data_IF_538652475238
#
_entry.id   IF_538652475238
#
_cell.length_a   1.000
_cell.length_b   1.000
_cell.length_c   1.000
_cell.angle_alpha   90.00
_cell.angle_beta   90.00
_cell.angle_gamma   90.00
#
_symmetry.space_group_name_H-M   'P 1'
#
loop_
_entity.id
_entity.type
_entity.pdbx_description
1 polymer ?
#
# COMPACT_ATOMS: atom_id res chain seq x y z
N UNK A 1 -1.37 -3.49 19.27
CA UNK A 1 -0.78 -3.52 18.20
C UNK A 1 0.45 -2.66 18.67
N UNK A 2 2.05 -3.40 19.37
CA UNK A 2 3.35 -2.95 19.45
C UNK A 2 4.03 -3.07 18.27
N UNK A 3 4.26 -3.63 17.47
CA UNK A 3 5.08 -3.28 15.86
C UNK A 3 4.52 -3.19 14.61
N UNK A 4 4.35 -2.31 13.79
CA UNK A 4 3.87 -2.21 12.77
C UNK A 4 4.71 -1.47 11.34
N UNK A 5 4.22 -2.09 10.42
CA UNK A 5 5.35 -1.35 9.00
C UNK A 5 4.31 -0.21 8.79
N UNK A 6 5.12 0.94 8.51
CA UNK A 6 4.43 2.16 8.07
C UNK A 6 5.33 2.87 6.98
N UNK A 7 5.02 3.46 6.25
CA UNK A 7 5.47 4.41 5.65
C UNK A 7 6.16 5.68 5.96
N UNK A 8 7.32 6.24 5.71
CA UNK A 8 7.81 7.51 5.59
C UNK A 8 7.13 8.53 5.37
N UNK A 9 6.60 9.01 3.85
CA UNK A 9 5.46 9.78 3.31
C UNK A 9 4.24 9.59 4.21
N UNK A 10 3.92 8.24 4.54
CA UNK A 10 2.53 8.18 5.30
C UNK A 10 2.60 9.40 6.28
N UNK A 11 3.31 8.76 7.35
CA UNK A 11 3.95 9.43 8.75
C UNK A 11 4.36 11.18 8.33
N UNK A 12 4.41 11.43 7.37
CA UNK A 12 5.36 12.98 7.45
C UNK A 12 3.88 13.27 6.52
N UNK A 13 3.25 13.19 5.77
CA UNK A 13 1.78 14.29 4.63
C UNK A 13 0.79 13.57 5.66
N UNK A 14 0.52 12.36 6.02
CA UNK A 14 -0.75 11.93 6.35
C UNK A 14 -0.92 12.09 7.92
N UNK A 15 -0.25 11.71 8.58
CA UNK A 15 -0.29 11.51 10.35
C UNK A 15 0.33 12.52 10.78
N UNK A 16 1.23 13.11 10.31
CA UNK A 16 2.12 14.37 10.80
C UNK A 16 1.35 15.59 10.61
N UNK A 17 0.70 15.42 9.46
CA UNK A 17 0.24 16.87 8.36
C UNK A 17 1.12 17.97 7.95
N UNK A 18 2.49 17.51 7.98
CA UNK A 18 3.37 18.90 7.85
C UNK A 18 3.50 19.11 6.22
N UNK A 19 3.07 20.45 6.00
CA UNK A 19 2.61 21.21 4.95
C UNK A 19 3.58 21.19 3.81
N UNK A 20 4.81 21.34 4.48
CA UNK A 20 6.36 21.80 3.74
C UNK A 20 6.70 20.36 3.10
N UNK A 21 6.51 20.64 1.68
CA UNK A 21 7.28 18.80 1.32
C UNK A 21 8.73 18.95 1.21
N UNK A 22 8.68 17.58 1.19
CA UNK A 22 10.49 16.86 1.33
C UNK A 22 10.52 16.07 0.43
N UNK A 23 11.35 16.39 -0.88
CA UNK A 23 11.98 15.31 -1.37
C UNK A 23 13.17 14.34 -0.78
N UNK A 24 13.68 14.96 -0.30
CA UNK A 24 14.82 14.02 1.07
C UNK A 24 14.23 12.89 1.63
N UNK A 25 14.81 12.14 1.32
CA UNK A 25 14.59 10.33 2.02
C UNK A 25 14.93 10.56 3.39
N UNK A 26 15.88 10.55 3.63
CA UNK A 26 16.51 11.13 5.32
C UNK A 26 15.78 12.14 6.02
N UNK A 27 16.17 13.27 5.04
CA UNK A 27 15.12 14.47 6.02
C UNK A 27 13.69 13.96 6.43
N UNK A 28 12.73 13.42 4.84
CA UNK A 28 11.59 12.62 6.17
C UNK A 28 11.88 11.69 7.03
N UNK A 29 12.37 10.48 6.57
CA UNK A 29 12.84 9.74 7.81
C UNK A 29 13.24 10.09 9.32
N UNK A 30 13.89 11.21 9.28
CA UNK A 30 14.52 11.84 10.47
C UNK A 30 13.18 12.64 11.14
N UNK A 31 12.60 13.30 10.30
CA UNK A 31 11.66 13.84 11.02
C UNK A 31 10.18 13.53 11.32
N UNK A 32 9.86 12.23 10.49
CA UNK A 32 9.29 11.63 10.89
C UNK A 32 9.40 11.22 12.21
N UNK A 33 10.47 10.29 12.38
CA UNK A 33 11.23 9.45 13.94
C UNK A 33 10.93 10.39 14.44
N UNK A 34 11.87 11.83 14.56
CA UNK A 34 11.45 12.57 16.12
C UNK A 34 10.44 13.19 16.03
N UNK A 35 9.32 13.01 15.60
CA UNK A 35 8.17 13.56 15.96
C UNK A 35 7.42 12.43 16.53
N UNK A 36 7.93 11.23 16.27
CA UNK A 36 6.64 9.64 16.63
C UNK A 36 7.40 9.72 17.91
N UNK A 37 8.69 9.55 18.22
CA UNK A 37 9.10 9.62 19.58
C UNK A 37 8.47 10.54 20.52
N UNK A 38 8.21 11.60 20.16
CA UNK A 38 8.01 12.84 20.51
C UNK A 38 6.27 13.17 21.19
N UNK A 39 5.77 12.40 19.80
CA UNK A 39 4.13 12.27 20.72
C UNK A 39 3.56 11.24 20.53
N UNK A 40 3.96 10.50 20.78
CA UNK A 40 3.75 9.39 19.95
C UNK A 40 4.29 7.69 20.89
N UNK A 41 5.29 8.32 21.17
CA UNK A 41 5.69 7.43 22.54
C UNK A 41 6.28 5.79 21.11
N UNK A 42 6.79 6.00 19.92
CA UNK A 42 6.59 5.29 18.79
C UNK A 42 8.62 5.71 18.31
N UNK A 43 8.95 4.18 18.37
CA UNK A 43 10.31 4.65 17.04
C UNK A 43 10.24 4.16 16.00
N UNK A 44 10.70 4.74 15.43
CA UNK A 44 11.33 4.34 13.72
C UNK A 44 12.58 3.55 13.64
N UNK A 45 12.52 2.53 13.24
CA UNK A 45 13.65 1.42 13.13
C UNK A 45 14.34 2.44 12.05
N UNK A 46 15.56 1.33 11.43
CA UNK A 46 16.29 1.55 9.96
C UNK A 46 15.05 1.19 8.73
N UNK A 47 14.68 1.63 7.89
CA UNK A 47 14.08 1.29 6.64
C UNK A 47 14.54 0.20 6.14
N UNK A 48 13.41 -0.53 5.82
CA UNK A 48 13.83 -2.07 4.51
C UNK A 48 14.52 -2.05 4.08
N UNK A 49 14.51 -0.67 3.30
CA UNK A 49 15.21 -0.60 1.77
C UNK A 49 14.44 0.05 0.65
N UNK A 50 13.05 -0.25 0.53
CA UNK A 50 12.60 -0.46 -0.87
C UNK A 50 11.21 0.94 -0.40
N UNK A 51 11.22 1.77 -1.57
CA UNK A 51 10.37 3.38 -1.45
C UNK A 51 8.89 2.54 -2.31
N UNK A 52 7.68 2.69 -1.63
CA UNK A 52 7.05 2.17 -2.26
C UNK A 52 5.81 3.47 -2.70
N UNK A 53 6.51 4.45 -3.78
CA UNK A 53 5.62 5.24 -3.86
C UNK A 53 4.94 5.23 -5.23
N UNK A 54 3.91 5.88 -5.72
CA UNK A 54 3.32 6.37 -6.59
C UNK A 54 4.32 6.11 -8.06
N UNK A 55 3.47 5.40 -9.13
CA UNK A 55 4.16 5.56 -10.29
C UNK A 55 3.26 6.09 -11.67
N UNK A 56 3.13 6.51 -12.47
CA UNK A 56 2.54 6.28 -13.26
C UNK A 56 2.65 5.13 -14.46
N UNK A 57 1.93 4.70 -15.51
CA UNK A 57 2.63 3.26 -15.96
C UNK A 57 1.73 3.39 -17.09
N UNK A 58 2.12 3.01 -18.10
CA UNK A 58 1.56 2.82 -20.06
C UNK A 58 1.84 1.07 -20.12
N UNK A 59 1.18 0.99 -21.06
CA UNK A 59 1.98 -0.14 -22.05
C UNK A 59 3.12 0.02 -22.88
N UNK A 60 3.95 -1.07 -23.06
CA UNK A 60 5.36 -0.93 -23.63
C UNK A 60 5.23 -0.06 -25.14
N UNK A 61 4.15 -0.72 -25.92
CA UNK A 61 3.89 0.14 -26.87
C UNK A 61 3.31 1.73 -27.15
N UNK A 62 2.56 1.83 -25.66
CA UNK A 62 2.04 3.11 -26.05
C UNK A 62 3.14 4.04 -25.46
N UNK A 63 4.38 3.76 -24.68
CA UNK A 63 5.73 4.37 -24.35
C UNK A 63 6.63 4.36 -25.58
N UNK A 64 6.56 3.15 -26.49
CA UNK A 64 7.12 3.49 -27.79
C UNK A 64 6.88 4.37 -28.71
N UNK A 65 5.26 4.47 -29.20
CA UNK A 65 5.18 4.86 -29.59
C UNK A 65 4.93 6.46 -29.66
N UNK A 66 5.07 7.33 -28.08
CA UNK A 66 4.90 8.48 -27.82
C UNK A 66 6.35 9.04 -27.20
N UNK A 67 7.11 7.76 -27.30
CA UNK A 67 8.72 7.71 -26.67
C UNK A 67 8.83 8.61 -25.01
N UNK A 68 7.51 8.01 -24.14
CA UNK A 68 7.22 8.42 -23.14
C UNK A 68 8.48 7.54 -22.00
N UNK A 69 9.56 8.35 -21.16
CA UNK A 69 10.14 7.63 -20.31
C UNK A 69 10.09 8.59 -18.88
N UNK A 70 9.34 9.57 -18.96
CA UNK A 70 9.46 10.87 -17.46
C UNK A 70 7.95 11.01 -17.77
N UNK A 71 7.04 11.44 -16.70
CA UNK A 71 6.02 12.23 -16.41
C UNK A 71 6.04 13.37 -17.20
N UNK A 72 6.34 13.95 -17.05
CA UNK A 72 7.11 15.40 -18.17
C UNK A 72 6.37 14.61 -19.79
N UNK A 73 6.68 13.82 -20.22
CA UNK A 73 6.35 13.64 -21.40
C UNK A 73 4.45 13.48 -21.79
N UNK A 74 4.07 13.06 -20.88
CA UNK A 74 2.67 13.32 -20.77
C UNK A 74 1.69 14.31 -21.39
N UNK A 75 2.76 15.68 -21.04
CA UNK A 75 1.91 16.63 -21.47
C UNK A 75 2.22 16.55 -23.18
N UNK A 76 3.06 16.18 -24.12
CA UNK A 76 2.98 16.26 -25.37
C UNK A 76 1.82 15.09 -26.18
N UNK A 77 1.16 14.23 -25.14
CA UNK A 77 0.38 13.47 -25.78
C UNK A 77 -0.91 13.94 -24.91
N UNK A 78 -1.52 14.81 -24.17
CA UNK A 78 -2.58 15.21 -23.57
C UNK A 78 -3.68 15.14 -24.94
N UNK A 79 -5.03 14.53 -24.44
CA UNK A 79 -6.02 14.04 -25.68
C UNK A 79 -5.59 13.13 -26.44
N UNK A 80 -4.42 12.37 -26.51
CA UNK A 80 -4.10 11.42 -27.38
C UNK A 80 -4.21 9.76 -26.41
N UNK A 81 -4.20 9.62 -25.03
CA UNK A 81 -4.66 8.36 -24.50
C UNK A 81 -5.50 8.93 -23.15
N UNK A 82 -6.01 7.75 -23.27
CA UNK A 82 -7.02 7.29 -21.83
C UNK A 82 -6.18 6.80 -20.72
N UNK A 83 -6.51 7.84 -19.74
CA UNK A 83 -5.82 7.57 -18.72
C UNK A 83 -7.41 7.42 -17.40
N UNK A 84 -6.96 5.95 -16.79
CA UNK A 84 -8.09 5.33 -15.87
C UNK A 84 -7.19 5.32 -14.95
N UNK A 85 -7.47 6.09 -13.66
CA UNK A 85 -6.66 6.01 -12.38
C UNK A 85 -7.53 5.84 -10.70
N UNK A 86 -6.92 5.48 -10.05
CA UNK A 86 -7.62 4.55 -8.60
C UNK A 86 -8.46 5.56 -8.36
N UNK A 87 -9.46 4.97 -7.81
CA UNK A 87 -10.68 6.71 -7.09
C UNK A 87 -10.01 7.19 -5.81
N UNK A 88 -8.96 6.37 -5.05
CA UNK A 88 -7.70 7.07 -4.23
C UNK A 88 -7.23 8.08 -5.01
N UNK A 89 -6.06 7.70 -5.98
CA UNK A 89 -5.02 8.71 -6.50
C UNK A 89 -5.75 9.91 -6.72
N UNK A 90 -7.20 9.30 -7.59
CA UNK A 90 -8.10 11.02 -8.41
C UNK A 90 -8.73 11.82 -7.61
N UNK A 91 -8.44 11.79 -5.98
CA UNK A 91 -9.19 12.54 -5.23
C UNK A 91 -7.93 13.00 -4.08
N UNK A 92 -6.89 12.22 -3.91
CA UNK A 92 -6.07 12.66 -3.03
C UNK A 92 -5.23 13.93 -3.89
N UNK A 93 -5.08 14.88 -2.39
CA UNK A 93 -3.75 16.32 -3.31
C UNK A 93 -2.44 15.81 -3.58
N UNK A 94 -1.90 14.76 -2.63
CA UNK A 94 -0.42 14.55 -3.26
C UNK A 94 -0.82 13.26 -4.31
N UNK A 95 -2.08 13.13 -4.95
CA UNK A 95 -2.13 12.22 -6.31
C UNK A 95 -2.39 13.07 -7.87
N UNK A 96 -3.36 12.40 -8.43
CA UNK A 96 -3.91 13.05 -9.83
C UNK A 96 -3.75 15.05 -9.60
N UNK A 97 -4.91 15.63 -8.87
CA UNK A 97 -4.77 16.98 -8.94
C UNK A 97 -3.19 17.39 -8.35
N UNK A 98 -2.61 16.93 -8.05
CA UNK A 98 -1.45 17.92 -7.62
C UNK A 98 -0.38 17.84 -9.03
N UNK A 99 -0.52 16.22 -8.99
CA UNK A 99 0.41 15.86 -10.37
C UNK A 99 0.17 16.45 -11.49
N UNK A 100 -0.95 16.87 -11.78
CA UNK A 100 -1.74 17.63 -12.88
C UNK A 100 -1.37 19.03 -12.76
N UNK A 101 -1.25 19.96 -11.70
CA UNK A 101 -0.92 20.93 -11.34
C UNK A 101 0.96 21.06 -11.79
N UNK A 102 1.47 20.47 -11.07
CA UNK A 102 3.28 19.88 -11.19
C UNK A 102 3.41 19.80 -12.00
N UNK A 103 2.58 18.84 -13.52
CA UNK A 103 3.70 18.64 -14.41
C UNK A 103 2.72 19.30 -15.21
N UNK A 104 1.56 20.08 -15.63
CA UNK A 104 0.68 20.64 -16.54
C UNK A 104 0.13 19.97 -17.44
N UNK A 105 0.01 18.98 -17.26
CA UNK A 105 -1.21 18.20 -17.95
C UNK A 105 -2.27 18.42 -18.09
N UNK A 106 -3.59 18.37 -19.05
CA UNK A 106 -4.98 18.55 -18.90
C UNK A 106 -5.60 17.38 -19.43
N UNK A 107 -5.29 16.28 -18.85
CA UNK A 107 -5.81 14.89 -19.56
C UNK A 107 -7.75 15.26 -19.19
N UNK A 108 -8.55 15.58 -20.29
CA UNK A 108 -10.14 15.65 -20.13
C UNK A 108 -11.29 14.81 -19.73
N UNK A 109 -10.29 13.55 -19.60
CA UNK A 109 -11.28 12.62 -19.74
C UNK A 109 -10.53 11.05 -18.88
N UNK A 110 -10.39 11.79 -17.52
CA UNK A 110 -10.08 10.73 -16.23
C UNK A 110 -10.89 9.45 -16.15
N UNK A 111 -10.48 8.53 -16.15
CA UNK A 111 -11.82 7.53 -15.49
C UNK A 111 -11.12 7.01 -14.24
N UNK A 112 -12.10 7.29 -13.10
CA UNK A 112 -11.69 6.83 -11.93
C UNK A 112 -12.47 4.87 -11.42
N UNK A 113 -11.59 4.30 -10.87
CA UNK A 113 -11.68 2.91 -11.08
C UNK A 113 -10.34 2.25 -9.86
N UNK A 114 -11.48 1.11 -9.55
CA UNK A 114 -10.91 0.35 -8.30
C UNK A 114 -9.16 -0.50 -8.66
N UNK A 115 -7.88 -0.25 -8.13
CA UNK A 115 -7.02 -0.70 -8.29
C UNK A 115 -6.91 -1.88 -9.14
N UNK A 116 -7.33 -2.86 -8.79
CA UNK A 116 -7.25 -4.11 -9.74
C UNK A 116 -7.62 -4.46 -11.23
N UNK A 117 -8.87 -3.23 -11.32
CA UNK A 117 -9.89 -3.44 -12.18
C UNK A 117 -8.72 -2.77 -13.27
N UNK A 118 -7.67 -1.20 -12.56
CA UNK A 118 -7.20 -0.39 -13.91
C UNK A 118 -6.11 -1.55 -14.52
N UNK A 119 -5.18 -2.47 -13.24
CA UNK A 119 -4.64 -3.53 -14.25
C UNK A 119 -5.33 -4.20 -15.35
N UNK A 120 -6.60 -4.82 -15.07
CA UNK A 120 -7.06 -5.29 -16.30
C UNK A 120 -7.55 -4.71 -17.58
N UNK A 121 -8.17 -3.42 -17.03
CA UNK A 121 -8.08 -2.60 -18.07
C UNK A 121 -7.39 -2.13 -19.08
N UNK A 122 -5.72 -1.55 -18.53
CA UNK A 122 -4.95 -1.52 -19.19
C UNK A 122 -4.34 -2.73 -20.31
N UNK A 123 -4.30 -4.06 -19.47
CA UNK A 123 -4.11 -5.06 -20.00
C UNK A 123 -5.21 -5.28 -21.42
N UNK A 124 -6.08 -4.99 -21.38
CA UNK A 124 -6.98 -5.14 -21.88
C UNK A 124 -7.48 -3.99 -23.22
N UNK A 125 -6.23 -2.95 -23.13
CA UNK A 125 -6.13 -2.02 -24.15
C UNK A 125 -7.15 -0.93 -24.04
N UNK A 126 -8.35 -0.93 -22.72
CA UNK A 126 -9.50 -0.10 -22.86
C UNK A 126 -9.21 1.10 -22.61
N UNK A 127 -7.97 1.31 -21.53
CA UNK A 127 -7.38 2.63 -21.15
C UNK A 127 -5.66 2.24 -21.91
N UNK A 128 -5.16 3.98 -21.33
CA UNK A 128 -3.39 3.95 -21.59
C UNK A 128 -2.42 3.89 -20.86
N UNK A 129 -3.07 4.56 -19.90
CA UNK A 129 -1.82 4.58 -18.31
C UNK A 129 -2.71 4.94 -17.16
N UNK A 130 -2.24 4.34 -16.37
CA UNK A 130 -2.49 4.00 -14.81
C UNK A 130 -1.86 4.48 -13.85
N UNK A 131 -2.48 4.84 -12.41
CA UNK A 131 -1.41 4.59 -11.36
C UNK A 131 -1.38 3.67 -10.79
N UNK A 132 0.09 3.30 -10.27
CA UNK A 132 0.47 1.86 -9.82
C UNK A 132 1.33 2.26 -8.39
N UNK A 133 1.59 1.25 -8.05
CA UNK A 133 2.77 0.90 -6.79
C UNK A 133 4.28 1.20 -7.58
N UNK A 134 5.53 1.37 -7.17
CA UNK A 134 6.29 1.08 -7.53
C UNK A 134 6.72 -0.38 -7.04
N UNK A 135 6.19 -1.00 -6.28
CA UNK A 135 6.35 -2.61 -5.91
C UNK A 135 5.55 -3.14 -6.01
N UNK A 136 4.58 -2.96 -6.96
CA UNK A 136 3.80 -3.37 -7.40
C UNK A 136 3.60 -4.69 -8.40
N UNK A 137 3.66 -6.29 -8.14
CA UNK A 137 3.66 -7.41 -8.88
C UNK A 137 3.50 -7.37 -10.18
N UNK A 138 2.31 -6.66 -10.54
CA UNK A 138 1.49 -6.26 -11.66
C UNK A 138 1.64 -5.95 -12.52
N UNK A 139 2.94 -4.90 -12.53
CA UNK A 139 3.48 -4.10 -13.07
C UNK A 139 4.68 -5.38 -13.99
N UNK A 140 5.13 -6.19 -13.25
CA UNK A 140 5.53 -6.98 -14.12
C UNK A 140 5.31 -7.92 -14.66
N UNK A 141 4.00 -8.79 -14.45
CA UNK A 141 2.74 -9.54 -14.95
C UNK A 141 2.25 -9.06 -16.56
N UNK A 142 1.98 -7.90 -16.34
CA UNK A 142 1.94 -6.85 -17.86
C UNK A 142 2.79 -6.38 -18.52
N UNK A 143 3.87 -6.58 -18.05
CA UNK A 143 4.79 -5.60 -18.60
C UNK A 143 4.78 -4.65 -18.92
N UNK A 144 4.16 -3.12 -18.02
CA UNK A 144 4.05 -2.26 -18.05
C UNK A 144 5.15 -1.49 -17.92
N UNK A 145 5.21 -0.23 -18.81
CA UNK A 145 6.45 0.43 -18.62
C UNK A 145 6.33 1.32 -17.29
N UNK A 146 6.88 1.76 -16.46
CA UNK A 146 6.50 2.88 -15.21
C UNK A 146 7.30 4.32 -16.45
N UNK A 147 6.46 5.56 -15.49
CA UNK A 147 7.29 6.96 -15.78
C UNK A 147 8.20 7.16 -14.72
N UNK A 148 9.39 7.91 -15.64
CA UNK A 148 9.99 8.72 -14.05
C UNK A 148 9.35 9.60 -14.12
N UNK A 149 9.01 10.44 -12.20
CA UNK A 149 9.06 11.21 -11.59
C UNK A 149 10.02 12.33 -11.73
N UNK A 150 10.65 12.68 -12.96
CA UNK A 150 11.18 13.70 -13.37
C UNK A 150 11.44 15.03 -12.46
N UNK A 151 10.50 15.48 -11.95
CA UNK A 151 10.51 16.32 -10.54
C UNK A 151 10.10 16.65 -9.27
N UNK A 152 10.75 14.88 -9.38
CA UNK A 152 10.16 14.71 -8.01
C UNK A 152 8.74 15.17 -7.32
N UNK A 153 7.90 15.23 -7.99
CA UNK A 153 6.45 15.68 -7.07
C UNK A 153 5.84 14.69 -6.15
N UNK A 154 6.06 13.16 -6.12
CA UNK A 154 5.81 12.11 -4.67
C UNK A 154 6.80 11.94 -3.96
N UNK A 155 6.55 12.40 -2.49
CA UNK A 155 7.24 11.70 -1.49
C UNK A 155 8.06 11.08 -1.13
N UNK A 156 8.67 10.34 -0.65
CA UNK A 156 9.26 9.31 -0.63
C UNK A 156 8.67 8.55 0.61
N UNK A 157 8.46 7.33 0.11
CA UNK A 157 7.43 6.40 0.74
C UNK A 157 8.11 5.14 1.38
N UNK A 158 9.19 5.14 2.27
CA UNK A 158 10.28 4.38 2.22
C UNK A 158 9.70 3.20 3.51
N UNK A 159 9.48 2.14 3.49
CA UNK A 159 8.87 1.73 4.68
C UNK A 159 9.75 1.28 6.14
N UNK A 160 9.34 1.11 6.94
CA UNK A 160 9.90 0.98 8.22
C UNK A 160 9.62 0.43 9.24
N UNK A 161 9.95 -0.34 10.14
CA UNK A 161 9.25 -0.91 11.52
C UNK A 161 9.25 0.37 12.47
N UNK A 162 7.50 0.38 12.65
CA UNK A 162 7.56 1.33 13.52
C UNK A 162 7.57 0.36 15.07
N UNK A 163 7.77 0.69 15.90
CA UNK A 163 7.84 -0.22 17.79
C UNK A 163 7.74 1.08 19.04
N UNK A 164 6.66 0.22 19.69
CA UNK A 164 6.44 0.79 20.40
C UNK A 164 7.82 1.24 21.48
N UNK A 165 8.15 2.12 22.04
CA UNK A 165 9.29 2.23 22.88
C UNK A 165 9.35 1.58 23.90
N UNK A 166 8.53 1.50 24.91
CA UNK A 166 7.92 0.06 25.84
C UNK A 166 8.42 -1.11 25.84
N UNK A 167 8.39 -1.62 24.60
CA UNK A 167 8.59 -2.91 24.07
C UNK A 167 10.07 -3.52 24.08
N UNK A 168 10.68 -1.80 23.39
CA UNK A 168 12.19 -1.84 22.81
C UNK A 168 12.78 -1.83 24.45
N UNK A 169 12.39 -1.18 25.25
CA UNK A 169 12.89 -1.43 26.74
C UNK A 169 12.94 -2.39 27.73
N UNK A 170 11.59 -3.09 27.23
CA UNK A 170 11.35 -4.67 28.19
C UNK A 170 11.91 -5.77 27.03
N UNK A 171 12.41 -5.75 26.03
CA UNK A 171 12.60 -6.87 24.64
C UNK A 171 13.25 -6.15 23.88
N UNK A 172 14.90 -5.33 24.33
CA UNK A 172 15.90 -4.58 23.52
C UNK A 172 16.31 -5.71 22.16
N UNK A 173 16.13 -7.07 22.45
CA UNK A 173 16.56 -8.10 21.26
C UNK A 173 15.26 -7.91 19.80
N UNK A 174 14.28 -7.47 20.46
CA UNK A 174 13.51 -7.26 18.94
C UNK A 174 13.78 -5.76 18.22
N UNK A 175 14.96 -5.14 18.89
CA UNK A 175 15.66 -4.30 18.27
C UNK A 175 16.48 -4.86 17.16
N UNK A 176 17.42 -5.27 17.86
CA UNK A 176 18.60 -6.37 17.13
C UNK A 176 18.07 -6.46 15.94
N UNK A 177 16.57 -7.82 16.17
CA UNK A 177 15.96 -8.73 15.09
C UNK A 177 15.76 -7.44 13.83
N UNK A 178 14.91 -6.29 14.15
CA UNK A 178 14.56 -5.93 13.62
C UNK A 178 15.35 -5.42 12.65
N UNK A 179 16.46 -4.67 13.41
CA UNK A 179 17.45 -3.85 12.33
C UNK A 179 18.12 -4.52 11.39
N UNK A 180 18.23 -5.96 11.35
CA UNK A 180 19.09 -7.05 10.82
C UNK A 180 18.07 -6.71 9.33
N UNK A 181 16.76 -6.49 9.39
CA UNK A 181 16.27 -6.18 8.18
C UNK A 181 16.45 -4.89 7.40
N UNK A 182 17.25 -4.13 7.93
CA UNK A 182 17.29 -2.80 7.87
C UNK A 182 17.70 -2.80 6.38
N UNK A 183 17.70 -2.03 5.26
CA UNK A 183 18.24 -1.65 3.88
C UNK A 183 18.58 -3.25 3.23
N UNK A 184 18.10 -3.84 3.99
CA UNK A 184 17.96 -5.81 3.30
C UNK A 184 16.89 -6.14 2.07
N UNK A 185 15.84 -5.25 2.12
CA UNK A 185 14.77 -5.58 0.23
C UNK A 185 15.02 -4.37 -0.15
N UNK A 186 15.43 -4.37 -1.33
CA UNK A 186 14.86 -2.79 -2.37
C UNK A 186 13.99 -3.63 -3.37
N UNK A 187 13.54 -1.99 -4.30
CA UNK A 187 12.35 -2.00 -4.88
C UNK A 187 12.01 -3.42 -5.62
N UNK A 188 12.93 -3.74 -6.30
CA UNK A 188 12.98 -4.77 -7.26
C UNK A 188 12.82 -6.35 -6.49
N UNK A 189 13.46 -6.40 -5.09
CA UNK A 189 13.42 -7.44 -4.42
C UNK A 189 11.44 -7.76 -3.78
N UNK A 190 11.24 -6.51 -2.90
CA UNK A 190 9.97 -6.12 -2.92
C UNK A 190 8.85 -6.27 -4.09
N UNK A 191 8.97 -5.92 -5.14
CA UNK A 191 8.40 -5.97 -6.56
C UNK A 191 8.05 -7.93 -6.69
N UNK A 192 9.30 -8.66 -6.60
CA UNK A 192 9.18 -10.07 -7.24
C UNK A 192 8.28 -10.56 -5.83
N UNK A 193 8.74 -10.23 -4.52
CA UNK A 193 8.08 -10.83 -3.85
C UNK A 193 6.39 -10.77 -3.78
N UNK A 194 6.12 -9.70 -4.18
CA UNK A 194 4.76 -9.52 -4.19
C UNK A 194 4.52 -10.28 -5.61
N UNK A 195 4.71 -10.62 -6.48
CA UNK A 195 5.05 -11.24 -7.77
C UNK A 195 4.19 -12.70 -7.23
N UNK A 196 5.60 -13.51 -6.57
CA UNK A 196 5.07 -14.57 -6.04
C UNK A 196 4.32 -15.03 -5.79
N UNK A 197 3.60 -14.04 -4.41
CA UNK A 197 2.29 -13.89 -3.63
C UNK A 197 1.23 -14.22 -4.60
N UNK A 198 1.31 -12.67 -5.29
CA UNK A 198 -0.22 -12.55 -5.77
C UNK A 198 -0.27 -13.14 -7.36
N UNK A 199 0.61 -13.53 -8.00
CA UNK A 199 0.38 -13.90 -9.40
C UNK A 199 0.67 -15.42 -9.45
N UNK A 200 2.29 -16.72 -8.61
CA UNK A 200 2.29 -17.68 -8.29
C UNK A 200 1.76 -18.13 -7.51
N UNK A 201 0.80 -17.03 -6.48
CA UNK A 201 0.37 -18.07 -5.49
C UNK A 201 1.35 -18.64 -3.88
N UNK A 202 2.16 -18.35 -4.47
CA UNK A 202 3.17 -18.62 -3.05
C UNK A 202 2.48 -18.33 -1.66
N UNK A 203 2.77 -19.17 -0.56
CA UNK A 203 2.01 -18.73 0.46
C UNK A 203 3.09 -17.67 1.31
N UNK A 204 2.79 -16.44 1.98
CA UNK A 204 3.20 -15.86 2.14
C UNK A 204 4.60 -15.97 3.31
N UNK A 205 3.76 -17.15 4.23
CA UNK A 205 5.03 -17.84 5.18
C UNK A 205 6.20 -18.24 4.49
N UNK A 206 6.17 -18.96 3.31
CA UNK A 206 6.88 -19.49 2.46
C UNK A 206 7.85 -18.45 1.40
N UNK A 207 7.33 -17.74 1.02
CA UNK A 207 7.97 -17.07 0.27
C UNK A 207 9.11 -15.74 1.09
N UNK A 208 8.46 -15.49 2.71
CA UNK A 208 8.92 -15.06 3.46
C UNK A 208 10.41 -15.61 4.20
N UNK A 209 9.94 -16.63 4.19
CA UNK A 209 11.10 -17.83 4.59
C UNK A 209 12.31 -18.38 3.49
N UNK A 210 11.54 -18.06 2.63
CA UNK A 210 12.73 -18.08 1.12
C UNK A 210 13.97 -16.56 1.65
N UNK A 211 13.14 -15.69 1.64
CA UNK A 211 13.62 -15.01 1.67
C UNK A 211 14.81 -14.38 2.57
N UNK A 212 14.32 -14.77 3.81
CA UNK A 212 15.22 -14.99 4.83
C UNK A 212 16.44 -15.68 4.87
N UNK A 213 16.16 -16.48 4.52
CA UNK A 213 17.26 -17.84 4.09
C UNK A 213 17.77 -17.50 3.21
N UNK A 214 17.85 -17.03 1.93
CA UNK A 214 18.43 -16.60 0.85
C UNK A 214 19.77 -15.27 1.15
N UNK A 215 18.97 -14.30 2.03
CA UNK A 215 19.90 -13.35 2.52
C UNK A 215 20.40 -13.71 4.20
N UNK A 216 20.14 -14.79 4.20
CA UNK A 216 21.36 -15.39 5.66
C UNK A 216 20.87 -14.45 6.90
N UNK A 217 19.69 -13.82 7.11
CA UNK A 217 18.73 -13.52 8.42
C UNK A 217 18.21 -14.16 9.24
N UNK A 218 18.12 -15.49 8.64
CA UNK A 218 17.83 -16.82 9.29
C UNK A 218 18.70 -18.30 8.99
N UNK A 219 19.09 -18.93 10.32
CA UNK A 219 19.61 -20.27 9.57
C UNK A 219 18.24 -21.04 8.69
N UNK A 220 18.60 -21.76 7.88
CA UNK A 220 18.71 -22.80 6.85
C UNK A 220 17.91 -23.73 7.51
N UNK A 221 17.01 -23.44 8.17
CA UNK A 221 16.04 -24.49 8.81
C UNK A 221 15.17 -25.82 7.74
N UNK A 222 15.63 -27.00 8.05
CA UNK A 222 14.61 -27.65 6.83
C UNK A 222 12.95 -26.80 7.43
N UNK A 223 12.47 -26.43 6.28
CA UNK A 223 10.66 -25.93 6.75
C UNK A 223 9.69 -27.17 7.10
N UNK A 224 9.74 -27.85 7.97
CA UNK A 224 8.97 -28.88 8.77
C UNK A 224 7.78 -28.16 8.43
N UNK A 225 7.00 -28.71 7.39
CA UNK A 225 5.84 -28.57 6.97
C UNK A 225 4.38 -28.99 7.99
N UNK A 226 4.25 -27.82 8.83
CA UNK A 226 3.31 -27.75 9.48
C UNK A 226 2.19 -27.86 8.69
N UNK A 227 1.99 -29.24 7.99
CA UNK A 227 0.87 -29.38 7.79
C UNK A 227 -0.53 -29.88 8.28
N UNK A 228 -0.27 -29.88 9.78
CA UNK A 228 -1.34 -30.12 10.66
C UNK A 228 -2.19 -28.77 10.73
N UNK A 229 -1.98 -27.57 10.48
CA UNK A 229 -2.40 -26.36 11.15
C UNK A 229 -3.19 -26.19 10.15
N UNK A 230 -3.69 -26.15 8.84
CA UNK A 230 -4.27 -26.02 7.78
C UNK A 230 -5.59 -26.44 7.17
N UNK A 231 -6.14 -27.49 8.03
CA UNK A 231 -7.21 -28.45 7.42
C UNK A 231 -8.30 -27.30 8.04
N UNK A 232 -8.16 -26.64 9.35
CA UNK A 232 -9.24 -25.91 9.85
C UNK A 232 -10.15 -25.20 8.82
N UNK A 233 -11.19 -26.13 7.73
CA UNK A 233 -12.40 -25.77 6.83
C UNK A 233 -12.75 -24.93 7.48
N UNK A 234 -13.70 -24.10 6.19
CA UNK A 234 -14.43 -22.64 6.95
C UNK A 234 -15.29 -23.00 8.09
N UNK A 235 -16.05 -24.43 8.18
CA UNK A 235 -16.79 -24.26 9.51
C UNK A 235 -16.48 -24.85 10.67
N UNK A 236 -14.97 -25.02 10.84
CA UNK A 236 -14.11 -25.28 12.04
C UNK A 236 -13.59 -23.84 12.64
N UNK A 237 -13.05 -22.47 11.58
CA UNK A 237 -12.89 -21.08 11.79
C UNK A 237 -14.10 -20.87 12.10
N UNK A 238 -15.50 -21.03 11.57
CA UNK A 238 -16.54 -20.62 11.97
C UNK A 238 -16.91 -21.09 13.30
N UNK A 239 -16.79 -22.35 13.91
CA UNK A 239 -16.94 -23.16 15.00
C UNK A 239 -16.41 -22.09 16.32
N UNK A 240 -14.78 -22.30 15.84
CA UNK A 240 -14.16 -21.40 16.89
C UNK A 240 -14.48 -20.06 17.32
N UNK A 241 -15.02 -19.31 16.08
CA UNK A 241 -15.36 -17.56 16.09
C UNK A 241 -16.91 -17.62 16.67
N UNK A 242 -17.44 -18.70 16.41
CA UNK A 242 -18.94 -18.60 17.00
C UNK A 242 -19.37 -17.65 18.10
N UNK A 243 -18.78 -17.71 19.20
CA UNK A 243 -19.28 -16.74 19.96
C UNK A 243 -18.87 -15.14 20.07
N UNK A 244 -18.23 -15.11 19.22
CA UNK A 244 -17.18 -13.71 18.55
C UNK A 244 -18.71 -13.32 17.54
N UNK A 245 -18.84 -13.91 16.36
CA UNK A 245 -19.45 -13.68 15.52
C UNK A 245 -21.17 -13.68 15.90
N UNK A 246 -22.05 -14.48 16.82
CA UNK A 246 -22.98 -14.53 18.05
C UNK A 246 -23.12 -13.22 18.37
N UNK A 247 -22.23 -12.57 19.27
CA UNK A 247 -21.54 -11.48 19.44
C UNK A 247 -22.49 -9.95 18.89
N UNK A 248 -21.53 -10.00 17.58
CA UNK A 248 -21.25 -9.28 16.86
C UNK A 248 -23.18 -8.70 15.99
N UNK A 249 -22.67 -10.25 15.57
CA UNK A 249 -24.87 -10.52 14.69
C UNK A 249 -26.00 -10.05 16.07
N UNK A 250 -26.02 -10.64 16.96
CA UNK A 250 -27.12 -9.59 18.23
C UNK A 250 -26.95 -8.36 18.19
N UNK A 251 -25.41 -7.63 18.18
CA UNK A 251 -25.32 -6.40 18.35
C UNK A 251 -25.99 -5.38 16.90
N UNK A 252 -25.70 -6.30 16.12
CA UNK A 252 -26.09 -5.58 14.73
C UNK A 252 -27.55 -5.83 14.44
N UNK A 253 -28.31 -6.65 15.29
CA UNK A 253 -29.83 -6.86 14.87
C UNK A 253 -30.09 -6.22 16.13
N UNK A 254 -29.68 -5.49 16.83
CA UNK A 254 -30.31 -5.20 18.06
C UNK A 254 -30.20 -3.38 17.28
N UNK A 255 -28.79 -2.93 16.59
CA UNK A 255 -28.82 -1.44 16.74
C UNK A 255 -30.14 -1.30 15.17
N UNK A 256 -30.26 -2.50 14.26
CA UNK A 256 -31.29 -2.64 13.14
C UNK A 256 -32.79 -1.94 13.96
N UNK A 257 -33.09 -3.06 14.69
CA UNK A 257 -34.44 -2.84 15.48
C UNK A 257 -34.22 -1.51 16.18
N UNK A 258 -33.46 -0.86 16.70
CA UNK A 258 -33.62 0.18 17.57
C UNK A 258 -33.62 1.34 16.51
N UNK A 259 -32.87 1.46 15.25
CA UNK A 259 -33.00 2.30 14.21
C UNK A 259 -34.89 2.50 13.30
N UNK A 260 -35.01 1.23 13.54
CA UNK A 260 -36.06 0.47 12.97
C UNK A 260 -37.66 1.34 13.92
N UNK A 261 -37.79 1.22 15.09
CA UNK A 261 -37.94 1.60 16.24
C UNK A 261 -38.21 2.81 16.40
N UNK A 262 -37.01 3.48 16.29
CA UNK A 262 -37.21 5.03 16.16
C UNK A 262 -37.35 5.44 14.61
N UNK A 263 -37.22 4.87 13.62
CA UNK A 263 -37.63 5.64 12.19
C UNK A 263 -39.66 5.55 12.45
N UNK A 264 -39.83 4.07 12.56
CA UNK A 264 -41.27 4.16 13.22
C UNK A 264 -41.94 5.16 14.46
N UNK A 265 -41.38 5.50 15.46
CA UNK A 265 -41.72 5.83 16.35
C UNK A 265 -41.71 7.64 15.94
N UNK A 266 -40.71 7.96 15.15
CA UNK A 266 -40.65 9.34 14.93
C UNK A 266 -41.43 9.50 13.25
N UNK A 267 -41.23 9.04 12.49
CA UNK A 267 -41.82 9.20 11.11
C UNK A 267 -43.21 8.50 11.10
N UNK A 268 -43.69 8.28 11.87
CA UNK A 268 -45.62 7.83 11.82
C UNK A 268 -46.35 8.86 12.41
N UNK A 269 -45.86 9.49 13.20
CA UNK A 269 -46.42 10.76 13.84
C UNK A 269 -46.07 11.96 13.23
N UNK A 270 -45.50 11.87 12.45
CA UNK A 270 -44.72 13.11 11.14
C UNK A 270 -45.73 12.81 10.14
N UNK A 271 -46.56 11.76 9.98
CA UNK A 271 -47.48 11.63 8.68
C UNK A 271 -46.46 11.48 7.31
N UNK A 272 -45.17 10.82 6.81
CA UNK A 272 -44.48 10.83 6.21
C UNK A 272 -44.72 8.82 6.17
#
# INVERSE_FOLDING_TARGET
LDIYPEYTGTGYVTILKIKRKSNDPLQTYLRVKRSYEKRFDLTWLSPFGFNNTYVLAVRQEVAKRYSLSNISDLKNIDGKIKPGVSHEFLNRPDGFPGLREAYGFQFANVTGMEHGLAYQAIASGKIDLIDAFSTDGELLRYKLHPLRDDRQFFPPYYACPVVRQELLRVHPEVRAALERLGFAINDQTMQKLNYSVQEEKVPIPEAVSRFLQDNDLIEKTQIVEDDEERQDGFFAMMWQRRLKTLSLTRRHIYLAMASLLLAIGFGVPVGI
#
